data_IF_437303010056
#
_entry.id   IF_437303010056
#
_cell.length_a   1.000
_cell.length_b   1.000
_cell.length_c   1.000
_cell.angle_alpha   90.00
_cell.angle_beta   90.00
_cell.angle_gamma   90.00
#
_symmetry.space_group_name_H-M   'P 1'
#
loop_
_entity.id
_entity.type
_entity.pdbx_description
1 polymer ?
#
# COMPACT_ATOMS: atom_id res chain seq x y z
N UNK A 1 -17.92 25.99 0.46
CA UNK A 1 -18.21 24.41 0.78
C UNK A 1 -16.26 23.62 1.24
N UNK A 2 -16.16 23.56 2.28
CA UNK A 2 -15.01 23.00 2.53
C UNK A 2 -14.76 21.39 2.11
N UNK A 3 -14.01 21.15 1.36
CA UNK A 3 -13.90 19.94 0.54
C UNK A 3 -12.88 19.37 1.69
N UNK A 4 -13.28 18.08 2.24
CA UNK A 4 -12.62 17.53 3.23
C UNK A 4 -12.27 16.39 2.83
N UNK A 5 -11.15 15.78 2.94
CA UNK A 5 -10.27 14.57 2.94
C UNK A 5 -10.00 13.95 3.25
N UNK A 6 -10.13 12.68 3.70
CA UNK A 6 -9.13 11.54 4.54
C UNK A 6 -8.59 10.65 3.54
N UNK A 7 -7.14 10.48 4.36
CA UNK A 7 -6.30 9.61 3.77
C UNK A 7 -5.47 8.67 4.50
N UNK A 8 -5.78 7.59 4.47
CA UNK A 8 -5.42 6.72 5.37
C UNK A 8 -4.36 5.27 4.69
N UNK A 9 -2.84 5.04 5.46
CA UNK A 9 -2.16 4.92 5.17
C UNK A 9 -2.44 3.22 5.73
N UNK A 10 -2.31 2.60 4.53
CA UNK A 10 -2.88 0.81 4.56
C UNK A 10 -1.06 0.43 4.83
N UNK A 11 -0.99 -0.80 3.88
CA UNK A 11 0.06 -1.74 3.48
C UNK A 11 -0.31 -2.31 2.14
N UNK A 12 0.77 -3.12 1.24
CA UNK A 12 0.32 -3.93 0.45
C UNK A 12 -0.07 -5.24 0.68
N UNK A 13 0.06 -5.62 1.75
CA UNK A 13 -0.28 -6.69 2.51
C UNK A 13 -1.66 -7.42 2.41
N UNK A 14 -2.73 -6.13 2.97
CA UNK A 14 -3.87 -6.41 1.98
C UNK A 14 -4.70 -7.17 0.93
N UNK A 15 -3.54 -7.05 0.19
CA UNK A 15 -3.61 -7.42 -1.31
C UNK A 15 -2.90 -8.68 -1.20
N UNK A 16 -2.08 -9.43 -0.24
CA UNK A 16 -0.91 -9.85 -0.69
C UNK A 16 -0.42 -10.86 0.89
N UNK A 17 -1.72 -11.87 1.62
CA UNK A 17 -1.84 -11.75 3.09
C UNK A 17 -0.73 -13.19 2.70
N UNK A 18 -0.06 -12.82 3.58
CA UNK A 18 1.18 -14.36 4.27
C UNK A 18 0.94 -15.28 5.48
N UNK A 19 1.43 -16.00 5.97
CA UNK A 19 1.16 -16.94 7.42
C UNK A 19 1.77 -16.07 8.02
N UNK A 20 2.29 -14.79 7.65
CA UNK A 20 2.99 -13.94 9.15
C UNK A 20 2.47 -12.83 9.55
N UNK A 21 2.74 -12.02 10.99
CA UNK A 21 2.12 -10.77 10.97
C UNK A 21 0.69 -10.97 11.06
N UNK A 22 0.05 -11.40 11.63
CA UNK A 22 -1.28 -11.61 11.39
C UNK A 22 -1.89 -10.75 12.11
N UNK A 23 -1.97 -10.22 13.13
CA UNK A 23 -2.67 -8.72 14.41
C UNK A 23 -2.19 -8.14 13.54
N UNK A 24 -0.81 -7.53 12.59
CA UNK A 24 -0.84 -6.26 11.77
C UNK A 24 -1.93 -6.41 10.60
N UNK A 25 -1.65 -7.86 9.83
CA UNK A 25 -2.47 -8.00 8.66
C UNK A 25 -4.41 -7.50 9.03
N UNK A 26 -4.72 -8.33 10.18
CA UNK A 26 -5.93 -7.80 10.39
C UNK A 26 -6.51 -6.42 10.95
N UNK A 27 -5.46 -5.81 11.33
CA UNK A 27 -5.43 -4.33 11.35
C UNK A 27 -5.39 -3.63 10.37
N UNK A 28 -4.51 -3.65 9.16
CA UNK A 28 -4.74 -3.05 8.14
C UNK A 28 -5.55 -3.05 6.79
N UNK A 29 -6.22 -4.61 7.06
CA UNK A 29 -7.53 -5.08 6.30
C UNK A 29 -8.66 -4.39 6.71
N UNK A 30 -8.90 -4.26 8.10
CA UNK A 30 -9.72 -3.74 8.77
C UNK A 30 -10.00 -2.13 8.26
N UNK A 31 -8.84 -1.26 7.97
CA UNK A 31 -8.63 -0.21 7.67
C UNK A 31 -9.00 0.22 6.77
N UNK A 32 -8.59 -0.82 5.66
CA UNK A 32 -8.84 -1.04 4.17
C UNK A 32 -10.19 -0.98 3.97
N UNK A 33 -10.97 -1.95 4.82
CA UNK A 33 -12.92 -2.26 4.73
C UNK A 33 -13.31 -0.68 5.09
N UNK A 34 -12.63 0.20 6.34
CA UNK A 34 -13.05 1.49 6.51
C UNK A 34 -12.83 2.02 5.67
N UNK A 35 -11.89 2.23 5.48
CA UNK A 35 -11.79 3.04 4.05
C UNK A 35 -12.94 3.17 2.69
N UNK A 36 -13.22 2.26 2.35
CA UNK A 36 -14.33 1.41 1.46
C UNK A 36 -15.60 2.60 2.18
N UNK A 37 -15.75 1.78 3.16
CA UNK A 37 -17.26 1.92 3.94
C UNK A 37 -17.23 3.64 4.09
N UNK A 38 -16.51 4.30 4.62
CA UNK A 38 -16.57 5.42 4.79
C UNK A 38 -16.63 6.20 3.75
N UNK A 39 -15.88 6.00 2.53
CA UNK A 39 -16.00 6.69 1.48
C UNK A 39 -17.35 6.86 1.38
N UNK A 40 -18.13 5.95 1.36
CA UNK A 40 -19.43 5.86 0.66
C UNK A 40 -20.69 6.82 2.23
N UNK A 41 -20.24 6.42 3.28
CA UNK A 41 -20.64 7.00 4.32
C UNK A 41 -20.94 8.63 4.83
N UNK A 42 -19.77 8.95 4.17
CA UNK A 42 -19.49 10.20 4.60
C UNK A 42 -19.60 11.28 3.15
N UNK A 43 -19.51 10.54 2.42
CA UNK A 43 -20.02 11.38 0.75
C UNK A 43 -21.36 11.73 1.07
N UNK A 44 -21.15 13.12 0.43
CA UNK A 44 -20.68 13.94 -0.53
C UNK A 44 -19.82 15.20 0.23
N UNK A 45 -19.68 15.02 1.54
CA UNK A 45 -18.85 16.03 2.73
C UNK A 45 -17.52 15.67 2.94
N UNK A 46 -16.95 14.79 3.12
CA UNK A 46 -15.75 14.04 2.96
C UNK A 46 -15.19 13.08 1.56
N UNK A 47 -14.54 12.98 0.98
CA UNK A 47 -13.76 12.25 0.59
C UNK A 47 -12.72 11.01 1.20
N UNK A 48 -12.69 10.01 1.47
CA UNK A 48 -12.24 9.44 1.88
C UNK A 48 -11.38 7.92 0.90
N UNK A 49 -10.12 8.00 0.81
CA UNK A 49 -9.17 7.37 0.38
C UNK A 49 -7.71 7.02 1.31
N UNK A 50 -7.33 6.16 0.27
CA UNK A 50 -6.01 5.61 1.01
C UNK A 50 -4.87 4.88 0.58
N UNK A 51 -3.48 4.71 0.98
CA UNK A 51 -2.37 4.49 0.35
C UNK A 51 -2.17 3.35 1.37
N UNK A 52 -1.59 2.52 0.09
CA UNK A 52 -0.89 1.09 0.34
C UNK A 52 0.41 0.85 0.08
N UNK A 53 1.53 1.60 0.74
CA UNK A 53 2.59 1.29 0.23
C UNK A 53 3.36 -0.08 0.61
N UNK A 54 4.53 -0.05 -0.31
CA UNK A 54 4.94 -1.26 -0.03
C UNK A 54 6.74 -1.18 0.69
N UNK A 55 7.72 -1.70 0.57
CA UNK A 55 8.88 -1.18 1.22
C UNK A 55 9.36 0.07 0.91
N UNK A 56 8.49 1.16 2.02
CA UNK A 56 9.71 2.33 1.99
C UNK A 56 10.76 2.81 3.22
N UNK A 57 10.65 2.12 4.20
CA UNK A 57 11.31 2.78 5.27
C UNK A 57 11.43 1.40 5.87
N UNK A 58 12.94 1.26 6.39
CA UNK A 58 13.34 -0.10 7.65
C UNK A 58 12.35 -0.29 8.83
N UNK A 59 11.68 -1.04 8.53
CA UNK A 59 11.13 -1.11 10.43
C UNK A 59 12.08 -1.44 11.50
N UNK A 60 11.48 -1.17 12.35
CA UNK A 60 12.45 -1.01 13.75
C UNK A 60 12.92 -2.33 14.12
N UNK A 61 12.47 -3.30 13.97
CA UNK A 61 13.17 -4.98 14.15
C UNK A 61 13.78 -5.73 13.13
N UNK A 62 13.77 -4.94 11.80
CA UNK A 62 14.36 -4.98 10.08
C UNK A 62 15.91 -4.84 10.00
N UNK A 63 16.58 -5.59 9.97
CA UNK A 63 17.97 -5.56 9.79
C UNK A 63 18.02 -4.92 8.04
N UNK A 64 19.02 -4.19 7.63
CA UNK A 64 19.57 -3.24 6.52
C UNK A 64 19.43 -4.80 5.40
N UNK A 65 19.98 -5.33 5.64
CA UNK A 65 19.85 -6.64 4.54
C UNK A 65 18.52 -6.94 4.50
N UNK A 66 17.86 -7.36 5.28
CA UNK A 66 16.53 -8.06 5.42
C UNK A 66 15.90 -7.31 4.64
N UNK A 67 15.65 -5.79 4.66
CA UNK A 67 14.62 -4.28 3.93
C UNK A 67 15.26 -4.86 2.55
N UNK A 68 17.17 -4.74 2.13
CA UNK A 68 17.53 -5.32 0.64
C UNK A 68 16.71 -6.01 0.28
N UNK A 69 16.74 -6.92 0.68
CA UNK A 69 16.16 -8.26 0.37
C UNK A 69 14.81 -8.17 -0.16
N UNK A 70 13.85 -7.37 0.58
CA UNK A 70 12.56 -7.53 0.48
C UNK A 70 12.47 -6.53 -0.84
N UNK A 71 13.01 -5.50 -1.16
CA UNK A 71 13.13 -4.84 -2.25
C UNK A 71 13.38 -5.32 -3.26
N UNK A 72 14.53 -5.92 -3.35
CA UNK A 72 15.07 -7.23 -4.48
C UNK A 72 14.00 -8.04 -5.00
N UNK A 73 13.01 -8.65 -3.79
CA UNK A 73 11.88 -9.22 -4.36
C UNK A 73 10.82 -8.71 -4.63
N UNK A 74 10.50 -7.70 -4.87
CA UNK A 74 9.81 -6.48 -5.56
C UNK A 74 9.99 -6.98 -7.19
N UNK A 75 8.72 -6.75 -7.98
CA UNK A 75 8.57 -6.96 -8.98
C UNK A 75 9.76 -5.70 -10.13
N UNK A 76 9.36 -4.67 -10.07
CA UNK A 76 10.22 -3.58 -9.92
C UNK A 76 11.85 -3.68 -9.39
N UNK A 77 12.11 -3.74 -8.16
CA UNK A 77 13.19 -4.15 -7.52
C UNK A 77 13.92 -3.01 -7.09
N UNK A 78 12.87 -2.00 -6.84
CA UNK A 78 12.92 -0.56 -6.29
C UNK A 78 12.06 -0.13 -5.03
N UNK A 79 13.35 0.58 -4.46
CA UNK A 79 12.23 1.37 -2.82
C UNK A 79 11.31 1.66 -2.93
N UNK A 80 10.63 2.02 -2.21
CA UNK A 80 8.79 3.55 -2.39
C UNK A 80 9.63 4.48 -2.01
N UNK A 81 9.64 5.66 -2.52
CA UNK A 81 10.23 6.97 -1.94
C UNK A 81 9.06 7.58 -0.90
N UNK A 82 9.86 7.80 -0.38
CA UNK A 82 8.33 9.05 0.16
C UNK A 82 8.17 9.94 -0.36
N UNK A 83 8.81 10.96 -1.71
CA UNK A 83 8.71 11.82 -2.52
C UNK A 83 7.35 10.99 -3.15
N UNK A 84 7.40 10.22 -3.40
CA UNK A 84 6.42 9.10 -4.48
C UNK A 84 4.81 9.01 -3.27
N UNK A 85 5.20 8.94 -2.08
CA UNK A 85 3.85 8.86 -0.83
C UNK A 85 2.96 10.25 -0.78
N UNK A 86 4.01 11.29 -0.68
CA UNK A 86 3.50 12.50 -0.88
C UNK A 86 2.58 13.13 -2.31
N UNK A 87 3.41 12.69 -3.43
CA UNK A 87 2.72 12.86 -4.78
C UNK A 87 1.18 12.10 -4.36
N UNK A 88 1.58 10.83 -4.49
CA UNK A 88 0.21 10.25 -4.15
C UNK A 88 -0.61 10.92 -3.16
N UNK A 89 -0.53 11.24 -2.07
CA UNK A 89 -1.28 12.15 -1.26
C UNK A 89 -1.76 13.62 -2.06
N UNK A 90 -0.90 14.13 -2.17
CA UNK A 90 -1.19 15.37 -3.49
C UNK A 90 -2.58 14.85 -4.44
N UNK A 91 -1.87 13.60 -5.13
CA UNK A 91 -2.87 13.65 -6.34
C UNK A 91 -4.29 13.17 -5.76
N UNK A 92 -4.68 12.31 -4.64
CA UNK A 92 -5.96 12.18 -3.79
C UNK A 92 -6.66 13.55 -3.31
N UNK A 93 -5.50 14.83 -2.96
CA UNK A 93 -5.94 15.71 -2.90
C UNK A 93 -6.14 16.57 -3.57
N UNK A 94 -6.09 16.67 -4.40
CA UNK A 94 -6.29 17.55 -6.02
C UNK A 94 -7.32 17.25 -6.66
N UNK A 95 -7.33 16.11 -6.64
CA UNK A 95 -8.29 15.06 -7.71
C UNK A 95 -10.06 14.61 -7.42
N UNK A 96 -10.91 15.47 -7.11
CA UNK A 96 -12.05 15.64 -6.13
C UNK A 96 -12.88 14.68 -6.12
N UNK A 97 -12.84 14.17 -8.23
CA UNK A 97 -13.86 13.22 -8.41
C UNK A 97 -13.23 11.51 -7.44
N UNK A 98 -12.29 11.66 -6.89
CA UNK A 98 -11.82 10.46 -6.05
C UNK A 98 -12.22 9.96 -4.75
N UNK A 99 -12.95 8.81 -4.91
CA UNK A 99 -13.14 8.76 -3.25
C UNK A 99 -13.10 7.30 -3.30
N UNK A 100 -13.13 6.41 -2.04
CA UNK A 100 -13.35 4.92 -1.84
C UNK A 100 -11.67 4.45 -3.07
N UNK A 101 -11.18 5.26 -3.31
CA UNK A 101 -9.62 4.66 -4.20
C UNK A 101 -8.40 4.13 -3.69
N UNK A 102 -7.80 3.54 -3.24
CA UNK A 102 -6.37 2.79 -2.28
C UNK A 102 -5.74 2.80 -3.72
N UNK A 103 -4.33 3.63 -3.64
CA UNK A 103 -3.79 3.82 -4.66
C UNK A 103 -2.62 3.04 -3.78
N UNK A 104 -2.07 1.65 -4.39
CA UNK A 104 -0.78 0.78 -4.32
C UNK A 104 0.55 1.38 -4.60
N UNK A 105 1.50 1.41 -3.75
CA UNK A 105 2.66 2.40 -4.40
C UNK A 105 3.21 0.86 -3.69
N UNK A 106 4.03 0.02 -4.59
CA UNK A 106 4.70 -1.19 -3.91
C UNK A 106 5.50 -1.52 -4.58
N UNK A 107 5.57 -1.26 -5.84
CA UNK A 107 6.83 -1.44 -6.95
C UNK A 107 6.54 -3.02 -7.24
N UNK A 108 4.92 -3.52 -7.22
CA UNK A 108 4.68 -4.69 -7.19
C UNK A 108 4.54 -5.89 -6.48
N UNK A 109 5.05 -5.32 -5.28
CA UNK A 109 4.77 -6.45 -4.32
C UNK A 109 3.82 -7.47 -4.41
N UNK A 110 2.78 -7.10 -4.09
CA UNK A 110 1.41 -7.49 -3.68
C UNK A 110 0.85 -8.28 -4.91
N UNK A 111 1.31 -8.40 -6.35
CA UNK A 111 0.88 -9.40 -7.62
C UNK A 111 1.66 -10.51 -6.74
N UNK A 112 2.52 -10.45 -6.44
CA UNK A 112 2.84 -11.76 -5.13
C UNK A 112 3.67 -12.83 -5.67
N UNK A 113 4.07 -12.82 -6.83
CA UNK A 113 4.31 -14.36 -6.63
C UNK A 113 6.17 -14.11 -7.17
N UNK A 114 6.81 -13.26 -7.40
CA UNK A 114 8.33 -13.03 -7.65
C UNK A 114 9.60 -13.41 -6.71
N UNK A 115 9.02 -14.42 -6.12
CA UNK A 115 10.46 -14.89 -5.43
C UNK A 115 11.37 -15.04 -5.81
N UNK A 116 12.83 -13.61 -5.74
CA UNK A 116 14.00 -14.25 -6.68
C UNK A 116 14.74 -14.94 -5.98
N UNK A 117 14.40 -16.03 -5.12
CA UNK A 117 15.03 -17.09 -4.75
C UNK A 117 14.24 -18.43 -5.72
N UNK A 118 13.32 -18.24 -6.22
CA UNK A 118 12.49 -19.59 -7.18
C UNK A 118 13.61 -19.53 -8.27
N UNK A 119 14.01 -20.57 -8.37
CA UNK A 119 14.88 -20.63 -9.88
C UNK A 119 14.06 -21.88 -10.73
N UNK A 120 12.91 -21.97 -10.59
CA UNK A 120 11.85 -22.08 -10.98
C UNK A 120 11.16 -21.00 -12.09
N UNK A 121 11.90 -20.38 -13.09
CA UNK A 121 10.79 -19.60 -14.28
C UNK A 121 10.71 -20.87 -15.14
N UNK A 122 9.07 -21.18 -15.50
CA UNK A 122 8.92 -21.54 -16.73
C UNK A 122 8.87 -20.33 -17.72
N UNK A 123 9.84 -20.23 -18.48
CA UNK A 123 9.60 -19.61 -19.81
C UNK A 123 8.29 -19.63 -20.73
N UNK A 124 7.38 -20.18 -20.39
CA UNK A 124 6.45 -20.52 -21.60
C UNK A 124 5.63 -19.27 -21.83
#
# INVERSE_FOLDING_TARGET
>A
MLFRSIINIIDQRVKNITPYFTSYTLSKSALYTLTKSLSVFLAPKIRVNGISPGPTLKSKNQTQKQFDNQVQRTPLKKQVRLEEINNAIDYLIENKSVTGEVLTLDSGQSLGWANSKSKVFSTD
#
